data_IF_173596708222
#
_entry.id   IF_173596708222
#
_cell.length_a   1.000
_cell.length_b   1.000
_cell.length_c   1.000
_cell.angle_alpha   90.00
_cell.angle_beta   90.00
_cell.angle_gamma   90.00
#
_symmetry.space_group_name_H-M   'P 1'
#
loop_
_entity.id
_entity.type
_entity.pdbx_description
1 polymer ?
#
# COMPACT_ATOMS: atom_id res chain seq x y z
N UNK A 1 -41.28 89.20 -6.32
CA UNK A 1 -40.79 89.36 -7.26
C UNK A 1 -39.76 87.85 -7.08
N UNK A 2 -39.93 86.96 -8.20
CA UNK A 2 -39.65 85.62 -7.75
C UNK A 2 -38.26 84.63 -7.60
N UNK A 3 -38.20 84.18 -6.76
CA UNK A 3 -36.46 83.59 -6.51
C UNK A 3 -36.73 82.81 -7.40
N UNK A 4 -35.46 82.15 -8.83
CA UNK A 4 -35.14 81.29 -9.12
C UNK A 4 -34.57 80.12 -8.49
N UNK A 5 -35.10 79.05 -8.36
CA UNK A 5 -34.71 77.70 -8.20
C UNK A 5 -33.60 77.16 -9.45
N UNK A 6 -32.46 76.58 -9.26
CA UNK A 6 -31.10 76.40 -9.69
C UNK A 6 -31.44 74.83 -9.86
N UNK A 7 -32.12 73.75 -10.81
CA UNK A 7 -31.96 72.66 -10.62
C UNK A 7 -30.65 71.89 -11.07
N UNK A 8 -30.32 71.08 -10.29
CA UNK A 8 -29.04 70.71 -10.32
C UNK A 8 -29.30 69.23 -11.12
N UNK A 9 -28.98 68.96 -12.11
CA UNK A 9 -29.19 67.33 -12.99
C UNK A 9 -28.26 66.53 -12.21
N UNK A 10 -28.99 65.50 -11.47
CA UNK A 10 -27.99 64.69 -10.77
C UNK A 10 -27.63 63.28 -12.14
N UNK A 11 -26.54 63.23 -12.31
CA UNK A 11 -25.89 62.33 -13.39
C UNK A 11 -26.04 60.67 -13.02
N UNK A 12 -26.58 59.87 -13.08
CA UNK A 12 -26.52 58.90 -13.21
C UNK A 12 -25.02 58.10 -13.02
N UNK A 13 -24.39 57.50 -11.91
CA UNK A 13 -23.11 56.78 -11.76
C UNK A 13 -23.46 55.41 -12.55
N UNK A 14 -22.18 55.26 -13.55
CA UNK A 14 -22.09 53.70 -13.91
C UNK A 14 -22.16 52.89 -13.31
N UNK A 15 -23.41 51.77 -13.63
CA UNK A 15 -23.06 50.68 -12.74
C UNK A 15 -21.82 50.13 -12.91
N UNK A 16 -21.15 49.90 -12.09
CA UNK A 16 -19.92 48.77 -12.32
C UNK A 16 -20.54 47.52 -12.35
N UNK A 17 -20.17 46.78 -13.46
CA UNK A 17 -20.71 45.59 -13.98
C UNK A 17 -19.22 44.64 -13.37
N UNK A 18 -19.70 44.60 -11.98
CA UNK A 18 -19.68 42.83 -10.96
C UNK A 18 -19.12 42.29 -11.78
N UNK A 19 -17.58 41.65 -12.65
CA UNK A 19 -17.14 40.63 -13.44
C UNK A 19 -17.15 39.94 -12.15
N UNK A 20 -17.97 39.20 -11.64
CA UNK A 20 -17.27 37.59 -11.05
C UNK A 20 -17.13 36.68 -11.82
N UNK A 21 -15.49 36.61 -11.87
CA UNK A 21 -14.96 35.69 -12.22
C UNK A 21 -14.71 34.83 -11.46
N UNK A 22 -15.67 33.93 -11.76
CA UNK A 22 -15.50 32.37 -11.11
C UNK A 22 -14.17 31.83 -11.92
N UNK A 23 -13.33 32.29 -10.59
CA UNK A 23 -11.53 31.57 -10.56
C UNK A 23 -12.16 30.08 -9.87
N UNK A 24 -12.14 29.23 -11.34
CA UNK A 24 -12.28 27.81 -10.68
C UNK A 24 -10.66 27.34 -11.07
N UNK A 25 -10.42 27.56 -9.50
CA UNK A 25 -9.97 26.08 -8.79
C UNK A 25 -8.60 25.55 -9.83
N UNK A 26 -7.38 26.24 -10.54
CA UNK A 26 -6.16 25.41 -10.55
C UNK A 26 -5.72 24.73 -9.89
N UNK A 27 -5.62 24.30 -8.54
CA UNK A 27 -5.58 23.51 -7.60
C UNK A 27 -6.56 22.54 -7.68
N UNK A 28 -7.56 22.30 -8.07
CA UNK A 28 -9.08 21.54 -7.72
C UNK A 28 -8.26 19.70 -7.81
N UNK A 29 -7.34 20.14 -9.36
CA UNK A 29 -7.15 18.65 -9.96
C UNK A 29 -5.98 18.09 -9.28
N UNK A 30 -5.09 19.12 -8.56
CA UNK A 30 -4.09 18.37 -8.33
C UNK A 30 -4.15 17.47 -7.16
N UNK A 31 -5.37 18.55 -6.33
CA UNK A 31 -5.94 18.21 -4.87
C UNK A 31 -6.48 16.62 -5.51
N UNK A 32 -7.64 16.37 -6.20
CA UNK A 32 -8.10 15.24 -6.53
C UNK A 32 -6.97 14.12 -7.04
N UNK A 33 -6.14 14.20 -7.38
CA UNK A 33 -5.49 13.49 -7.81
C UNK A 33 -4.57 12.59 -6.64
N UNK A 34 -3.63 13.67 -6.24
CA UNK A 34 -3.09 13.20 -5.33
C UNK A 34 -3.59 13.08 -4.23
N UNK A 35 -4.87 12.85 -3.67
CA UNK A 35 -5.73 12.46 -2.87
C UNK A 35 -6.18 10.44 -2.61
N UNK A 36 -6.54 11.00 -4.04
CA UNK A 36 -6.85 9.68 -4.67
C UNK A 36 -6.10 8.57 -4.23
N UNK A 37 -4.92 8.63 -5.28
CA UNK A 37 -3.35 8.13 -5.90
C UNK A 37 -3.24 7.62 -3.74
N UNK A 38 -3.06 8.38 -3.11
CA UNK A 38 -2.28 8.07 -1.56
C UNK A 38 -4.23 7.75 -0.78
N UNK A 39 -5.10 7.54 -1.32
CA UNK A 39 -6.00 6.75 -0.65
C UNK A 39 -5.97 5.49 -0.79
N UNK A 40 -5.75 4.94 -2.12
CA UNK A 40 -5.90 4.05 -2.93
C UNK A 40 -4.14 3.36 -1.94
N UNK A 41 -3.47 3.63 -2.12
CA UNK A 41 -2.11 3.30 -1.26
C UNK A 41 -2.56 2.83 -0.41
N UNK A 42 -3.18 3.98 0.68
CA UNK A 42 -3.46 3.71 2.11
C UNK A 42 -4.45 2.46 2.27
N UNK A 43 -5.31 2.12 1.26
CA UNK A 43 -6.26 1.00 1.38
C UNK A 43 -5.35 0.08 1.05
N UNK A 44 -5.09 -0.27 -0.32
CA UNK A 44 -4.19 -1.83 -0.69
C UNK A 44 -3.25 -2.32 0.73
N UNK A 45 -2.41 -1.46 1.43
CA UNK A 45 -1.39 -1.41 1.83
C UNK A 45 -2.40 -1.81 3.47
N UNK A 46 -3.35 -1.24 4.07
CA UNK A 46 -4.29 -1.88 4.87
C UNK A 46 -4.39 -3.03 4.43
N UNK A 47 -5.03 -3.32 3.60
CA UNK A 47 -5.35 -4.66 3.39
C UNK A 47 -4.32 -5.82 3.02
N UNK A 48 -3.32 -5.54 2.75
CA UNK A 48 -2.17 -6.13 2.68
C UNK A 48 -1.60 -6.35 4.21
N UNK A 49 -1.36 -5.78 4.89
CA UNK A 49 -1.25 -5.65 6.39
C UNK A 49 -2.40 -6.89 7.01
N UNK A 50 -3.75 -6.43 6.79
CA UNK A 50 -5.01 -7.59 7.14
C UNK A 50 -4.87 -8.80 6.83
N UNK A 51 -4.56 -9.62 5.49
CA UNK A 51 -4.03 -10.66 5.03
C UNK A 51 -3.06 -11.56 5.95
N UNK A 52 -1.81 -10.05 5.74
CA UNK A 52 -0.21 -10.78 6.62
C UNK A 52 -0.55 -11.06 8.39
N UNK A 53 -1.44 -10.24 8.77
CA UNK A 53 -1.89 -10.00 10.40
C UNK A 53 -2.88 -11.91 10.29
N UNK A 54 -3.59 -11.48 9.53
CA UNK A 54 -4.66 -13.31 9.95
C UNK A 54 -4.00 -14.32 9.36
N UNK A 55 -3.12 -14.48 8.34
CA UNK A 55 -1.83 -15.34 8.10
C UNK A 55 -1.22 -15.60 9.26
N UNK A 56 -0.35 -14.88 9.78
CA UNK A 56 0.77 -14.81 11.19
C UNK A 56 -0.27 -15.16 12.37
N UNK A 57 -1.28 -14.60 12.57
CA UNK A 57 -2.72 -15.24 13.66
C UNK A 57 -2.67 -16.68 13.64
N UNK A 58 -3.00 -17.10 12.55
CA UNK A 58 -3.37 -18.29 11.84
C UNK A 58 -2.19 -19.50 12.22
N UNK A 59 -0.82 -18.97 11.71
CA UNK A 59 0.18 -19.92 12.22
C UNK A 59 0.37 -19.93 13.50
N UNK A 60 0.91 -18.53 13.76
CA UNK A 60 0.51 -19.05 15.39
C UNK A 60 -0.30 -19.99 16.11
N UNK A 61 -1.52 -19.49 16.19
CA UNK A 61 -3.00 -20.83 17.03
C UNK A 61 -2.19 -22.02 16.30
N UNK A 62 -1.66 -22.37 14.99
CA UNK A 62 -1.26 -24.17 14.55
C UNK A 62 -0.33 -24.19 15.50
N UNK A 63 0.63 -23.42 15.51
CA UNK A 63 1.70 -23.39 16.76
C UNK A 63 1.56 -23.70 17.88
N UNK A 64 0.75 -22.87 19.01
CA UNK A 64 0.65 -23.13 20.04
C UNK A 64 -0.70 -23.72 20.70
N UNK A 65 -1.40 -24.17 20.10
CA UNK A 65 -3.22 -25.23 19.94
C UNK A 65 -2.98 -26.51 19.33
N UNK A 66 -2.60 -26.34 17.85
CA UNK A 66 -2.41 -27.83 16.79
C UNK A 66 -1.50 -28.66 17.19
N UNK A 67 -0.39 -28.12 17.00
CA UNK A 67 1.26 -28.78 17.39
C UNK A 67 1.53 -29.79 15.93
N UNK A 68 0.57 -30.49 15.53
CA UNK A 68 1.09 -31.65 14.54
C UNK A 68 -0.82 -31.80 13.90
N UNK A 69 -0.28 -31.93 12.27
CA UNK A 69 -1.11 -32.70 11.67
C UNK A 69 -1.18 -33.68 11.55
N UNK A 70 -2.27 -35.09 11.74
CA UNK A 70 -2.06 -36.36 11.26
C UNK A 70 -2.04 -36.64 9.66
N UNK A 71 -1.03 -37.65 9.26
CA UNK A 71 -0.84 -37.47 8.13
C UNK A 71 -1.32 -39.14 8.07
N UNK A 72 -2.03 -40.00 7.48
CA UNK A 72 -2.70 -40.94 7.05
C UNK A 72 -1.92 -41.59 5.50
N UNK A 73 -0.53 -41.88 5.90
CA UNK A 73 0.05 -42.91 4.99
C UNK A 73 -0.50 -44.13 5.62
N UNK A 74 -0.35 -44.97 3.99
CA UNK A 74 -1.03 -46.15 4.12
C UNK A 74 -0.72 -47.36 5.08
N UNK A 75 -0.94 -47.50 6.22
CA UNK A 75 -0.33 -48.46 7.06
C UNK A 75 0.54 -47.74 8.24
N UNK A 76 0.61 -46.39 8.07
CA UNK A 76 1.44 -45.71 9.06
C UNK A 76 0.95 -44.03 9.67
N UNK A 77 -0.20 -43.97 10.31
CA UNK A 77 -0.39 -42.91 10.64
C UNK A 77 0.84 -42.01 11.26
N UNK A 78 0.66 -40.81 10.67
CA UNK A 78 2.25 -40.25 11.20
C UNK A 78 1.93 -38.62 11.70
N UNK A 79 2.05 -38.09 12.71
CA UNK A 79 1.82 -36.89 13.11
C UNK A 79 2.94 -35.79 12.81
N UNK A 80 2.83 -35.44 11.65
CA UNK A 80 3.55 -33.83 11.46
C UNK A 80 3.47 -32.70 11.83
N UNK A 81 4.71 -32.16 12.94
CA UNK A 81 4.56 -30.35 13.21
C UNK A 81 4.32 -29.95 12.23
N UNK A 82 3.29 -28.73 12.82
CA UNK A 82 2.80 -27.57 11.82
C UNK A 82 3.69 -27.35 11.01
N UNK A 83 5.07 -26.86 11.79
CA UNK A 83 6.00 -25.67 11.34
C UNK A 83 7.26 -26.93 10.85
N UNK A 84 7.92 -26.57 10.06
CA UNK A 84 9.28 -27.19 9.41
C UNK A 84 10.22 -26.67 10.33
N UNK A 85 11.98 -27.14 10.21
CA UNK A 85 13.08 -26.78 10.99
C UNK A 85 13.13 -25.52 10.34
N UNK A 86 13.06 -25.40 8.84
CA UNK A 86 13.86 -23.97 8.43
C UNK A 86 12.37 -23.40 7.92
N UNK A 87 11.90 -22.64 8.57
CA UNK A 87 10.79 -21.58 7.72
C UNK A 87 11.76 -20.25 7.59
N UNK A 88 11.37 -20.03 6.51
CA UNK A 88 12.11 -18.36 5.87
C UNK A 88 10.94 -17.08 6.70
N UNK A 89 10.51 -16.60 7.56
CA UNK A 89 10.30 -15.78 8.34
C UNK A 89 9.99 -14.27 7.76
N UNK A 90 11.45 -14.07 7.68
CA UNK A 90 11.81 -12.33 7.29
C UNK A 90 10.57 -12.20 6.03
N UNK A 91 10.67 -13.00 4.99
CA UNK A 91 9.33 -12.74 4.28
C UNK A 91 8.36 -11.90 4.22
N UNK A 92 7.35 -12.55 5.72
CA UNK A 92 6.54 -11.69 5.85
C UNK A 92 6.99 -10.73 6.88
N UNK A 93 8.13 -10.39 7.51
CA UNK A 93 8.44 -8.89 8.07
C UNK A 93 8.35 -8.18 6.96
N UNK A 94 9.57 -8.11 6.10
CA UNK A 94 9.60 -7.37 4.93
C UNK A 94 8.08 -6.60 4.60
N UNK A 95 7.34 -7.80 4.15
CA UNK A 95 6.17 -7.12 3.57
C UNK A 95 5.26 -6.81 4.57
N UNK A 96 4.96 -7.14 5.60
CA UNK A 96 4.67 -6.10 6.79
C UNK A 96 4.95 -4.97 6.92
N UNK A 97 6.55 -4.30 6.87
CA UNK A 97 7.08 -3.47 6.74
C UNK A 97 6.36 -2.38 5.50
N UNK A 98 6.52 -2.89 4.44
CA UNK A 98 5.96 -2.22 3.41
C UNK A 98 5.10 -1.87 3.67
N UNK A 99 3.46 -2.87 3.85
CA UNK A 99 2.35 -2.33 4.11
C UNK A 99 2.24 -1.49 5.70
N UNK A 100 2.78 -1.12 6.19
CA UNK A 100 2.50 -0.26 7.02
C UNK A 100 3.35 1.15 6.91
N UNK A 101 4.21 0.80 6.52
CA UNK A 101 4.71 2.28 5.77
C UNK A 101 3.95 2.93 4.49
N UNK A 102 3.17 2.08 3.74
CA UNK A 102 2.25 2.75 2.78
C UNK A 102 1.07 3.33 3.01
N UNK A 103 0.56 2.38 4.61
CA UNK A 103 -0.40 2.57 4.75
C UNK A 103 -0.45 4.19 5.69
N UNK A 104 0.81 4.20 6.54
CA UNK A 104 1.01 5.80 6.76
C UNK A 104 1.03 6.55 5.81
N UNK A 105 2.00 6.54 4.96
CA UNK A 105 2.27 7.47 4.15
C UNK A 105 1.22 7.66 3.31
N UNK A 106 0.50 6.85 2.50
CA UNK A 106 -1.01 7.18 2.11
C UNK A 106 -1.52 8.33 3.14
N UNK A 107 -1.74 8.03 4.22
CA UNK A 107 -2.44 8.74 5.24
C UNK A 107 -1.80 10.65 5.42
N UNK A 108 -0.18 10.88 5.25
CA UNK A 108 0.37 11.55 5.02
C UNK A 108 0.66 12.19 3.75
N UNK A 109 -0.07 11.40 2.57
CA UNK A 109 -0.22 12.30 1.53
C UNK A 109 -1.82 12.94 1.36
N UNK A 110 -2.61 12.15 1.49
CA UNK A 110 -4.18 12.71 1.78
C UNK A 110 -4.07 13.73 2.81
N UNK A 111 -3.50 13.91 3.77
CA UNK A 111 -3.27 15.22 4.67
C UNK A 111 -2.75 16.29 4.02
N UNK A 112 -1.99 15.80 3.48
CA UNK A 112 -0.63 16.58 2.21
C UNK A 112 -1.81 17.57 1.03
N UNK A 113 -2.61 16.88 0.28
CA UNK A 113 -3.11 17.08 -0.72
C UNK A 113 -4.32 18.26 -0.09
N UNK A 114 -5.19 17.73 1.45
CA UNK A 114 -6.07 18.86 2.01
C UNK A 114 -5.26 19.79 1.96
N UNK A 115 -3.85 19.76 2.12
CA UNK A 115 -3.19 20.87 3.02
C UNK A 115 -3.16 22.06 1.49
N UNK A 116 -2.91 21.68 0.38
CA UNK A 116 -2.20 21.53 -0.88
C UNK A 116 -3.62 22.37 -1.04
N UNK A 117 -4.61 22.18 -1.06
CA UNK A 117 -6.09 23.19 -1.62
C UNK A 117 -6.13 24.63 -0.86
N UNK A 118 -5.38 24.93 0.49
CA UNK A 118 -5.59 25.92 0.51
C UNK A 118 -4.49 26.74 0.55
N UNK A 119 -3.30 26.15 -0.03
CA UNK A 119 -2.04 27.03 0.32
C UNK A 119 -1.90 28.02 -1.24
N UNK A 120 -1.61 28.99 -1.38
CA UNK A 120 -0.81 30.37 -1.56
C UNK A 120 0.62 29.97 -1.89
N UNK A 121 1.03 29.22 -1.38
CA UNK A 121 2.59 29.05 -1.57
C UNK A 121 3.15 27.35 -1.78
N UNK A 122 4.61 27.40 -2.10
CA UNK A 122 5.32 25.92 -2.18
C UNK A 122 4.95 25.30 -0.72
N UNK A 123 4.44 23.69 -0.66
CA UNK A 123 4.84 23.32 0.28
C UNK A 123 5.63 22.49 0.52
N UNK A 124 6.40 22.51 1.89
CA UNK A 124 7.52 21.31 1.95
C UNK A 124 7.22 20.15 1.77
N UNK A 125 5.83 20.06 2.57
CA UNK A 125 5.41 18.84 2.55
C UNK A 125 4.98 17.93 1.44
N UNK A 126 4.98 18.64 0.19
CA UNK A 126 5.04 17.80 -1.41
C UNK A 126 6.31 17.25 -1.28
N UNK A 127 7.56 17.99 -0.97
CA UNK A 127 8.69 17.56 -1.05
C UNK A 127 8.82 16.33 -0.39
N UNK A 128 8.67 16.35 1.05
CA UNK A 128 8.74 15.32 2.00
C UNK A 128 8.09 13.97 1.44
N UNK A 129 6.78 14.32 0.59
CA UNK A 129 6.37 13.40 0.42
C UNK A 129 6.83 12.69 -0.85
N UNK A 130 7.18 13.23 -1.41
CA UNK A 130 7.91 12.45 -2.98
C UNK A 130 9.41 12.23 -2.32
N UNK A 131 10.03 12.05 -1.34
CA UNK A 131 11.29 11.44 -1.25
C UNK A 131 10.19 10.25 -0.34
N UNK A 132 9.79 10.42 0.39
CA UNK A 132 8.97 9.23 1.29
C UNK A 132 8.26 8.54 -0.03
N UNK A 133 7.50 8.69 -0.54
CA UNK A 133 7.57 7.73 -1.82
C UNK A 133 8.37 7.57 -3.43
N UNK A 134 9.83 8.31 -3.07
CA UNK A 134 10.85 7.55 -3.86
C UNK A 134 10.89 6.42 -2.77
N UNK A 135 11.44 6.52 -1.40
CA UNK A 135 11.87 5.38 -0.63
C UNK A 135 10.92 4.66 -0.84
N UNK A 136 9.69 4.71 -0.83
CA UNK A 136 8.25 3.69 -0.78
C UNK A 136 8.18 2.71 -1.95
N UNK A 137 8.94 3.02 -3.11
CA UNK A 137 8.89 2.21 -4.49
C UNK A 137 10.45 1.48 -4.17
N UNK A 138 11.06 2.19 -3.75
CA UNK A 138 12.49 1.03 -3.11
C UNK A 138 12.11 0.14 -2.33
N UNK A 139 11.56 -0.23 -0.92
CA UNK A 139 11.62 -0.56 -0.32
C UNK A 139 10.36 -1.65 -0.57
N UNK A 140 9.32 -1.45 -1.26
CA UNK A 140 8.33 -2.12 -2.26
C UNK A 140 8.58 -3.14 -3.16
N UNK A 141 9.46 -2.59 -4.07
CA UNK A 141 10.81 -3.50 -5.05
C UNK A 141 11.26 -4.28 -4.29
N UNK A 142 12.39 -3.78 -3.18
CA UNK A 142 13.18 -4.67 -2.44
C UNK A 142 11.78 -6.17 -2.17
N UNK A 143 10.89 -5.79 -1.46
CA UNK A 143 9.92 -7.16 -0.76
C UNK A 143 9.56 -7.63 -1.68
N UNK A 144 8.72 -6.71 -3.39
CA UNK A 144 8.63 -8.13 -3.88
C UNK A 144 9.28 -9.02 -4.55
N UNK A 145 10.89 -8.70 -4.83
CA UNK A 145 11.74 -9.25 -5.03
C UNK A 145 12.24 -10.52 -4.20
N UNK A 146 11.92 -9.78 -3.15
CA UNK A 146 12.83 -10.92 -2.04
C UNK A 146 11.64 -12.54 -1.88
N UNK A 147 9.84 -11.47 -1.14
CA UNK A 147 9.01 -12.73 -1.25
C UNK A 147 9.17 -13.34 -2.44
N UNK A 148 9.20 -12.82 -3.57
CA UNK A 148 8.40 -13.89 -5.02
C UNK A 148 10.03 -14.38 -5.60
N UNK A 149 11.38 -14.30 -5.33
CA UNK A 149 12.42 -15.34 -5.06
C UNK A 149 12.53 -15.83 -4.42
N UNK A 150 12.39 -16.02 -2.60
CA UNK A 150 12.55 -17.03 -1.79
C UNK A 150 11.23 -18.04 -1.88
N UNK A 151 9.91 -17.24 -2.66
CA UNK A 151 8.45 -18.20 -3.25
C UNK A 151 9.07 -19.14 -4.15
N UNK A 152 9.56 -18.71 -4.96
CA UNK A 152 10.41 -19.45 -6.28
C UNK A 152 11.20 -20.11 -5.78
N UNK A 153 12.23 -20.38 -4.80
CA UNK A 153 13.34 -21.11 -4.30
C UNK A 153 12.79 -22.09 -3.88
N UNK A 154 11.46 -22.12 -3.31
CA UNK A 154 10.96 -22.72 -2.27
C UNK A 154 10.15 -23.99 -2.44
N UNK A 155 9.57 -23.35 -3.85
CA UNK A 155 8.36 -24.19 -4.92
C UNK A 155 8.86 -25.80 -5.66
N UNK A 156 8.10 -26.49 -5.40
CA UNK A 156 7.80 -28.12 -6.16
C UNK A 156 8.93 -28.68 -4.80
N UNK A 157 8.97 -28.56 -3.94
CA UNK A 157 9.85 -29.03 -2.73
C UNK A 157 8.29 -29.87 -1.96
N UNK A 158 8.72 -31.46 -1.57
CA UNK A 158 7.46 -32.42 -1.10
C UNK A 158 8.21 -32.73 0.23
N UNK A 159 7.03 -33.42 1.37
CA UNK A 159 7.25 -33.46 2.25
C UNK A 159 7.62 -35.52 2.49
N UNK A 160 8.56 -35.93 2.75
CA UNK A 160 9.12 -37.64 2.10
C UNK A 160 8.47 -38.09 3.54
N UNK A 161 7.63 -39.24 3.32
CA UNK A 161 7.48 -39.73 4.57
C UNK A 161 8.40 -40.32 5.09
N UNK A 162 8.97 -40.88 4.26
CA UNK A 162 10.05 -42.18 5.33
C UNK A 162 11.38 -40.57 6.01
N UNK A 163 10.98 -39.33 6.11
CA UNK A 163 11.91 -38.32 6.23
C UNK A 163 10.45 -37.81 8.01
N UNK A 164 9.87 -37.53 7.79
CA UNK A 164 8.65 -37.31 8.50
C UNK A 164 8.19 -38.18 9.46
N UNK A 165 8.31 -39.34 9.03
CA UNK A 165 8.24 -40.62 9.93
C UNK A 165 9.46 -40.83 11.04
N UNK A 166 10.57 -40.66 10.56
CA UNK A 166 11.65 -40.33 10.99
C UNK A 166 12.18 -39.50 12.27
N UNK A 167 11.12 -38.41 12.06
CA UNK A 167 11.28 -37.29 12.59
C UNK A 167 9.82 -36.64 13.67
N UNK A 168 9.27 -37.80 14.04
CA UNK A 168 8.40 -37.46 14.96
C UNK A 168 8.44 -36.92 16.18
N UNK A 169 7.69 -35.70 16.59
CA UNK A 169 7.75 -35.02 17.44
C UNK A 169 8.66 -34.09 17.50
N UNK A 170 9.48 -33.82 16.08
CA UNK A 170 10.60 -32.95 15.98
C UNK A 170 10.31 -32.23 14.47
N UNK A 171 10.25 -30.84 14.47
CA UNK A 171 10.47 -30.00 13.28
C UNK A 171 10.98 -30.82 12.00
N UNK A 172 10.42 -30.56 10.72
CA UNK A 172 10.26 -31.25 9.38
C UNK A 172 11.77 -30.90 9.39
N UNK A 173 13.26 -31.66 8.94
CA UNK A 173 14.02 -30.73 8.84
C UNK A 173 14.72 -30.75 7.57
N UNK A 174 13.96 -31.18 6.31
CA UNK A 174 14.54 -30.56 4.95
C UNK A 174 14.31 -29.36 4.77
N UNK A 175 15.54 -29.44 3.96
CA UNK A 175 14.70 -27.71 2.67
C UNK A 175 14.43 -26.67 3.48
N UNK A 176 13.81 -25.61 2.90
CA UNK A 176 13.74 -24.69 3.24
C UNK A 176 12.14 -23.98 2.99
N UNK A 177 11.73 -23.79 3.58
CA UNK A 177 9.91 -23.49 3.35
C UNK A 177 9.35 -21.82 3.78
N UNK A 178 8.95 -21.43 2.78
CA UNK A 178 7.73 -19.99 3.00
C UNK A 178 6.49 -21.22 3.75
N UNK A 179 5.91 -20.03 4.26
CA UNK A 179 4.64 -20.28 4.84
C UNK A 179 3.74 -20.62 3.98
N UNK A 180 3.76 -20.25 2.48
CA UNK A 180 2.62 -20.61 0.99
C UNK A 180 3.49 -21.95 0.73
N UNK A 181 5.04 -22.45 0.57
CA UNK A 181 5.18 -23.69 -0.08
C UNK A 181 4.99 -24.67 1.26
N UNK A 182 5.40 -24.77 2.36
CA UNK A 182 5.05 -25.56 3.35
C UNK A 182 4.06 -25.49 3.59
N UNK A 183 3.01 -25.15 3.55
CA UNK A 183 1.07 -25.67 3.45
C UNK A 183 0.95 -26.36 2.25
N UNK A 184 1.54 -25.76 1.06
CA UNK A 184 1.30 -26.46 -0.15
C UNK A 184 2.02 -28.12 -0.07
N UNK A 185 3.03 -28.01 0.64
CA UNK A 185 3.44 -29.41 0.25
C UNK A 185 2.32 -30.42 1.49
N UNK A 186 2.48 -30.05 2.66
CA UNK A 186 1.23 -30.45 3.62
C UNK A 186 -0.47 -30.52 2.83
N UNK A 187 -0.93 -29.95 2.10
CA UNK A 187 -2.08 -30.54 1.03
C UNK A 187 -1.68 -31.56 0.56
N UNK A 188 -0.44 -31.80 -0.12
CA UNK A 188 -0.33 -32.94 -1.02
C UNK A 188 -0.12 -34.23 0.12
N UNK A 189 -0.35 -34.00 1.30
CA UNK A 189 -0.12 -35.08 1.96
C UNK A 189 -1.36 -35.84 2.07
N UNK A 190 -1.34 -37.13 2.82
CA UNK A 190 -2.60 -37.94 2.93
C UNK A 190 -3.52 -37.36 4.36
N UNK A 191 -3.87 -36.05 4.31
CA UNK A 191 -4.31 -35.26 5.56
C UNK A 191 -5.72 -36.33 6.35
N UNK A 192 -5.66 -36.75 7.70
CA UNK A 192 -6.55 -37.44 7.91
C UNK A 192 -7.80 -37.16 8.45
N UNK A 193 -7.96 -35.72 8.64
CA UNK A 193 -9.10 -34.40 8.92
C UNK A 193 -9.13 -33.81 7.60
N UNK A 194 -10.59 -34.09 7.02
CA UNK A 194 -10.95 -33.56 5.48
C UNK A 194 -11.30 -32.28 5.40
N UNK A 195 -11.31 -31.61 6.80
CA UNK A 195 -11.69 -30.47 7.57
C UNK A 195 -10.76 -29.50 7.69
N UNK A 196 -9.63 -29.89 8.12
CA UNK A 196 -8.44 -29.34 7.92
C UNK A 196 -7.32 -28.91 6.72
N UNK A 197 -7.85 -30.15 5.53
CA UNK A 197 -7.62 -30.06 4.21
C UNK A 197 -8.17 -28.34 3.60
N UNK A 198 -9.34 -28.27 4.29
CA UNK A 198 -10.11 -26.91 3.53
C UNK A 198 -9.35 -25.91 4.13
N UNK A 199 -9.72 -26.23 5.61
CA UNK A 199 -8.87 -24.96 5.74
C UNK A 199 -7.58 -24.36 5.72
N UNK A 200 -6.33 -24.89 5.54
CA UNK A 200 -4.95 -25.39 5.24
C UNK A 200 -5.71 -24.61 3.99
N UNK A 201 -5.95 -24.87 2.56
CA UNK A 201 -6.63 -24.68 1.28
C UNK A 201 -6.61 -23.16 1.22
N UNK A 202 -7.85 -22.71 2.08
CA UNK A 202 -7.86 -21.55 2.53
C UNK A 202 -6.80 -20.68 2.20
N UNK A 203 -6.31 -20.77 3.68
CA UNK A 203 -5.07 -20.26 4.40
C UNK A 203 -4.03 -20.27 2.73
N UNK A 204 -3.55 -20.97 1.99
CA UNK A 204 -2.56 -21.14 1.03
C UNK A 204 -3.25 -20.00 0.14
N UNK A 205 -4.49 -20.11 -0.32
CA UNK A 205 -5.06 -19.38 -1.19
C UNK A 205 -5.01 -17.45 -0.54
N UNK A 206 -5.25 -17.23 0.87
CA UNK A 206 -4.80 -15.83 1.60
C UNK A 206 -2.90 -15.46 1.45
N UNK A 207 -2.14 -16.54 1.23
CA UNK A 207 -0.67 -16.65 1.56
C UNK A 207 -0.18 -16.00 -0.05
N UNK A 208 -1.32 -17.21 -1.08
CA UNK A 208 -0.98 -16.21 -2.72
C UNK A 208 -1.33 -14.89 -3.10
N UNK A 209 -2.64 -14.54 -2.62
CA UNK A 209 -3.54 -13.32 -2.64
C UNK A 209 -2.63 -12.28 -1.99
N UNK A 210 -1.78 -12.47 -0.62
CA UNK A 210 -0.53 -11.72 -0.23
C UNK A 210 0.53 -11.85 -1.10
N UNK A 211 0.91 -12.47 -1.80
CA UNK A 211 2.26 -12.29 -2.37
C UNK A 211 2.14 -11.68 -3.61
N UNK A 212 1.32 -11.49 -4.22
CA UNK A 212 0.26 -11.08 -5.11
C UNK A 212 -0.11 -9.55 -5.40
N UNK A 213 -0.58 -9.27 -3.82
CA UNK A 213 -1.19 -8.04 -3.84
C UNK A 213 0.51 -7.06 -3.94
N UNK A 214 1.56 -7.32 -3.76
CA UNK A 214 2.57 -6.56 -3.72
C UNK A 214 3.00 -5.79 -5.02
N UNK A 215 2.61 -6.47 -6.12
CA UNK A 215 2.51 -5.74 -7.51
C UNK A 215 1.68 -4.96 -7.58
N UNK A 216 -0.02 -4.67 -7.59
CA UNK A 216 -0.51 -3.84 -7.06
C UNK A 216 -0.21 -2.62 -6.52
N UNK A 217 0.67 -3.14 -5.13
CA UNK A 217 1.13 -1.81 -4.58
C UNK A 217 2.51 -1.35 -5.16
N UNK A 218 3.24 -2.16 -5.65
CA UNK A 218 4.07 -1.11 -6.29
C UNK A 218 3.66 0.02 -7.63
N UNK A 219 3.25 -0.69 -8.09
CA UNK A 219 2.63 0.40 -9.11
C UNK A 219 1.43 1.54 -8.84
N UNK A 220 1.17 0.90 -7.79
CA UNK A 220 0.36 2.23 -7.04
C UNK A 220 1.28 3.22 -6.36
N UNK A 221 2.51 2.89 -5.53
CA UNK A 221 3.65 3.54 -5.17
C UNK A 221 3.92 4.70 -6.60
N UNK A 222 4.50 3.77 -7.24
CA UNK A 222 5.17 4.71 -8.94
C UNK A 222 4.07 5.47 -9.49
N UNK A 223 2.87 5.67 -9.27
CA UNK A 223 1.46 5.83 -9.32
C UNK A 223 1.50 7.60 -8.62
N UNK A 224 1.56 6.96 -7.46
CA UNK A 224 1.40 8.40 -6.42
C UNK A 224 2.64 8.82 -6.35
N UNK A 225 4.07 8.63 -6.39
CA UNK A 225 4.85 9.00 -7.07
C UNK A 225 5.01 9.81 -7.88
N UNK A 226 4.55 9.36 -8.97
CA UNK A 226 4.74 10.74 -10.49
C UNK A 226 3.29 11.68 -10.88
N UNK A 227 2.28 11.32 -9.56
CA UNK A 227 1.26 12.48 -9.17
C UNK A 227 1.69 13.79 -8.40
N UNK A 228 2.96 12.97 -7.53
CA UNK A 228 3.51 14.03 -6.11
C UNK A 228 4.67 14.63 -6.97
N UNK A 229 5.17 14.41 -8.25
CA UNK A 229 6.20 14.96 -8.91
C UNK A 229 5.63 16.18 -10.10
N UNK A 230 4.82 15.53 -10.24
CA UNK A 230 3.88 16.41 -11.69
C UNK A 230 3.25 17.55 -10.64
N UNK A 231 2.39 17.47 -9.82
CA UNK A 231 2.18 18.48 -9.02
C UNK A 231 2.67 19.19 -8.40
N UNK A 232 4.14 18.73 -7.80
CA UNK A 232 5.39 19.59 -7.43
C UNK A 232 5.73 20.76 -8.38
N UNK A 233 5.86 20.17 -9.48
CA UNK A 233 6.53 20.57 -10.84
C UNK A 233 5.63 21.65 -11.12
N UNK A 234 3.89 21.81 -11.31
CA UNK A 234 3.17 22.63 -11.15
C UNK A 234 3.19 23.44 -10.47
N UNK A 235 3.76 23.25 -9.07
CA UNK A 235 3.41 24.75 -8.05
C UNK A 235 4.88 25.72 -8.21
N UNK A 236 6.25 25.04 -8.83
CA UNK A 236 6.81 25.69 -9.05
C UNK A 236 7.17 26.54 -9.93
N UNK A 237 6.53 25.84 -11.31
CA UNK A 237 6.17 27.34 -12.66
C UNK A 237 5.57 27.76 -12.45
N UNK A 238 4.47 27.61 -11.30
CA UNK A 238 3.07 29.18 -11.00
C UNK A 238 3.62 30.06 -10.43
N UNK A 239 5.11 29.59 -9.16
CA UNK A 239 5.53 30.63 -8.83
C UNK A 239 6.33 31.66 -9.36
N UNK A 240 7.33 31.19 -10.50
CA UNK A 240 8.26 31.60 -11.05
C UNK A 240 7.40 32.60 -12.13
N UNK A 241 6.16 32.40 -12.51
CA UNK A 241 5.53 33.00 -13.58
C UNK A 241 4.42 34.49 -13.00
N UNK A 242 4.69 34.29 -11.79
CA UNK A 242 4.18 35.83 -10.84
C UNK A 242 5.22 36.60 -10.58
N UNK A 243 6.55 36.34 -10.25
CA UNK A 243 7.69 37.01 -9.39
C UNK A 243 8.00 37.62 -11.11
N UNK A 244 7.98 37.03 -12.45
CA UNK A 244 7.73 38.21 -13.59
C UNK A 244 7.16 39.42 -14.25
N UNK A 245 5.35 38.96 -13.57
CA UNK A 245 4.76 39.77 -13.64
C UNK A 245 4.84 41.40 -12.78
N UNK A 246 5.43 41.19 -11.56
CA UNK A 246 5.11 42.26 -10.74
C UNK A 246 6.09 43.44 -11.13
N UNK A 247 7.01 43.53 -12.90
CA UNK A 247 7.69 44.68 -13.17
C UNK A 247 7.25 45.86 -14.02
N UNK A 248 6.45 46.35 -13.70
CA UNK A 248 6.14 47.51 -14.44
C UNK A 248 6.85 49.00 -14.13
N UNK A 249 7.43 49.10 -15.22
CA UNK A 249 8.77 50.02 -15.01
C UNK A 249 8.19 51.17 -14.99
N UNK A 250 8.77 51.88 -13.88
CA UNK A 250 9.50 53.26 -13.85
C UNK A 250 9.72 53.69 -14.44
N UNK A 251 9.58 54.51 -15.48
CA UNK A 251 10.59 55.18 -16.35
C UNK A 251 9.44 56.41 -17.00
#
# INVERSE_FOLDING_TARGET
MGISQYFQRATPASAATTTTTTTTSKNSTGFWLLFGSNAVLSALSITNLGLISSMVGWLLDQKHNVHTFLIDWPGNPTPLNVEPKNMWVDQGHESNGVAGYGFFLGIFGMITAWRLRKAGRPLRSLIALAVLQFLAILFTLSAFIFVFVVTYQTTGQHIREPIAANNVGNNYPEFKWTPETWMKAVLDLPLADPSKRDEISSRVTNMVAWRWILLPLFLVDIAAFSITILTWLKQRRGTTARSSSEDPLEK
#
